data_IF_432312699595
#
_entry.id   IF_432312699595
#
_cell.length_a   1.000
_cell.length_b   1.000
_cell.length_c   1.000
_cell.angle_alpha   90.00
_cell.angle_beta   90.00
_cell.angle_gamma   90.00
#
_symmetry.space_group_name_H-M   'P 1'
#
loop_
_entity.id
_entity.type
_entity.pdbx_description
1 polymer ?
#
# COMPACT_ATOMS: atom_id res chain seq x y z
N UNK A 1 20.83 -16.87 31.29
CA UNK A 1 20.61 -15.53 31.62
C UNK A 1 19.55 -15.39 31.26
N UNK A 2 18.43 -15.64 32.34
CA UNK A 2 16.96 -15.45 32.37
C UNK A 2 16.60 -14.40 32.22
N UNK A 3 15.95 -13.24 30.62
CA UNK A 3 15.39 -12.01 31.15
C UNK A 3 13.81 -12.44 31.57
N UNK A 4 13.40 -11.55 32.46
CA UNK A 4 12.29 -11.52 33.18
C UNK A 4 11.23 -11.15 31.83
N UNK A 5 10.45 -11.95 31.72
CA UNK A 5 9.31 -11.05 31.01
C UNK A 5 8.90 -9.85 31.46
N UNK A 6 8.98 -9.57 32.52
CA UNK A 6 8.79 -7.76 32.64
C UNK A 6 9.46 -6.97 32.74
N UNK A 7 11.30 -6.60 32.54
CA UNK A 7 11.74 -6.06 31.00
C UNK A 7 11.41 -6.31 30.52
N UNK A 8 10.93 -6.67 29.30
CA UNK A 8 10.29 -6.65 28.00
C UNK A 8 9.20 -5.71 27.73
N UNK A 9 8.57 -5.43 28.36
CA UNK A 9 7.47 -4.32 28.26
C UNK A 9 8.06 -3.10 28.44
N UNK A 10 9.03 -2.65 29.52
CA UNK A 10 9.44 -1.46 29.77
C UNK A 10 10.12 -1.20 28.48
N UNK A 11 11.44 -2.05 27.97
CA UNK A 11 11.92 -1.92 27.02
C UNK A 11 11.53 -1.68 26.00
N UNK A 12 10.27 -1.96 25.43
CA UNK A 12 9.65 -2.03 24.34
C UNK A 12 8.76 -0.46 24.16
N UNK A 13 8.77 0.30 25.73
CA UNK A 13 8.04 1.15 25.79
C UNK A 13 9.23 2.45 25.15
N UNK A 14 10.46 2.18 25.96
CA UNK A 14 11.30 3.19 25.88
C UNK A 14 11.75 3.01 24.69
N UNK A 15 11.91 2.06 23.44
CA UNK A 15 12.36 1.86 22.60
C UNK A 15 11.28 2.92 21.08
N UNK A 16 9.92 2.90 21.86
CA UNK A 16 8.74 3.31 20.71
C UNK A 16 9.14 4.62 21.21
N UNK A 17 9.58 5.64 22.48
CA UNK A 17 9.62 6.59 22.94
C UNK A 17 10.80 7.31 21.64
N UNK A 18 11.96 6.36 22.02
CA UNK A 18 12.75 7.29 21.12
C UNK A 18 12.82 7.03 19.42
N UNK A 19 12.30 5.76 19.13
CA UNK A 19 11.82 5.62 17.58
C UNK A 19 11.09 6.95 17.37
N UNK A 20 10.07 7.26 18.06
CA UNK A 20 9.31 8.72 17.51
C UNK A 20 10.10 10.35 18.10
N UNK A 21 11.08 9.99 18.78
CA UNK A 21 11.79 10.70 18.91
C UNK A 21 13.11 11.23 17.87
N UNK A 22 13.28 10.22 17.29
CA UNK A 22 14.36 10.05 16.05
C UNK A 22 13.37 10.34 14.79
N UNK A 23 12.30 10.29 14.62
CA UNK A 23 10.99 10.37 13.22
C UNK A 23 10.94 11.82 13.82
N UNK A 24 10.97 12.80 14.69
CA UNK A 24 10.72 13.84 14.59
C UNK A 24 11.96 14.49 14.06
N UNK A 25 12.88 14.38 14.43
CA UNK A 25 14.45 15.03 14.03
C UNK A 25 14.32 14.70 11.94
N UNK A 26 13.47 14.19 11.50
CA UNK A 26 13.07 13.89 9.86
C UNK A 26 14.17 13.77 9.14
N UNK A 27 15.51 13.23 10.06
CA UNK A 27 17.04 13.28 9.93
C UNK A 27 16.88 12.04 8.19
N UNK A 28 17.23 12.36 6.64
CA UNK A 28 17.74 11.72 5.43
C UNK A 28 17.88 10.53 5.91
N UNK A 29 18.47 10.42 6.85
CA UNK A 29 19.70 8.50 7.04
C UNK A 29 18.64 7.90 7.80
N UNK A 30 17.07 8.69 8.88
CA UNK A 30 16.38 7.60 9.27
C UNK A 30 15.26 7.04 8.45
N UNK A 31 15.21 7.87 6.99
CA UNK A 31 14.53 7.42 6.13
C UNK A 31 14.49 5.74 5.59
N UNK A 32 13.20 5.22 5.26
CA UNK A 32 13.55 4.33 4.55
C UNK A 32 13.82 4.49 3.18
N UNK A 33 14.96 3.57 2.51
CA UNK A 33 15.66 3.90 1.43
C UNK A 33 15.23 3.00 0.09
N UNK A 34 15.02 3.22 -0.84
CA UNK A 34 14.58 2.67 -2.30
C UNK A 34 15.46 2.64 -3.56
N UNK A 35 15.87 2.22 -3.48
CA UNK A 35 16.88 2.03 -4.83
C UNK A 35 16.26 1.92 -6.41
N UNK A 36 16.27 2.75 -7.43
CA UNK A 36 15.40 2.94 -8.28
C UNK A 36 16.76 2.85 -9.68
N UNK A 37 17.05 1.11 -10.12
CA UNK A 37 18.07 0.75 -10.99
C UNK A 37 17.23 0.75 -12.44
N UNK A 38 17.51 2.22 -13.17
CA UNK A 38 17.38 2.31 -14.90
C UNK A 38 18.10 1.38 -15.36
N UNK A 39 17.44 0.83 -16.49
CA UNK A 39 17.99 -0.21 -17.26
C UNK A 39 17.79 -0.38 -18.41
N UNK A 40 18.33 -0.99 -19.22
CA UNK A 40 18.41 -0.79 -20.76
C UNK A 40 17.33 -1.90 -21.11
N UNK A 41 16.36 -1.88 -21.79
CA UNK A 41 15.33 -3.00 -22.25
C UNK A 41 15.62 -3.95 -21.98
N UNK A 42 16.26 -4.39 -22.60
CA UNK A 42 16.77 -6.19 -22.32
C UNK A 42 17.12 -6.60 -21.33
N UNK A 43 17.48 -5.67 -20.51
CA UNK A 43 17.75 -5.86 -18.90
C UNK A 43 16.49 -5.51 -18.18
N UNK A 44 15.35 -5.05 -18.55
CA UNK A 44 14.44 -4.84 -17.69
C UNK A 44 13.07 -5.86 -16.92
N UNK A 45 13.26 -6.89 -17.26
CA UNK A 45 12.83 -8.32 -16.77
C UNK A 45 14.00 -8.88 -15.57
N UNK A 46 14.70 -8.79 -15.82
CA UNK A 46 15.92 -9.53 -15.28
C UNK A 46 16.98 -8.67 -14.51
N UNK A 47 17.13 -7.32 -14.70
CA UNK A 47 18.07 -6.66 -14.22
C UNK A 47 19.83 -6.69 -15.22
N UNK A 48 20.56 -6.54 -14.88
CA UNK A 48 21.93 -6.17 -15.35
C UNK A 48 22.88 -6.64 -13.98
N UNK A 49 24.38 -6.79 -14.73
CA UNK A 49 25.59 -6.86 -13.22
C UNK A 49 25.27 -5.71 -12.24
N UNK A 50 24.94 -4.34 -12.54
CA UNK A 50 25.32 -3.18 -12.12
C UNK A 50 24.08 -2.92 -11.07
N UNK A 51 22.89 -3.38 -11.33
CA UNK A 51 21.46 -3.46 -10.74
C UNK A 51 21.53 -4.73 -9.34
N UNK A 52 22.21 -6.11 -10.06
CA UNK A 52 22.52 -7.10 -9.13
C UNK A 52 23.58 -6.33 -8.06
N UNK A 53 24.70 -5.60 -8.20
CA UNK A 53 25.51 -4.82 -7.06
C UNK A 53 24.90 -3.74 -6.25
N UNK A 54 23.44 -3.04 -6.92
CA UNK A 54 22.71 -2.28 -6.26
C UNK A 54 21.93 -3.60 -5.29
N UNK A 55 21.33 -4.45 -5.54
CA UNK A 55 20.59 -5.47 -5.01
C UNK A 55 21.19 -5.82 -3.61
N UNK A 56 22.56 -6.52 -3.92
CA UNK A 56 23.31 -6.53 -2.52
C UNK A 56 23.79 -5.93 -1.77
N UNK A 57 24.22 -4.51 -2.34
CA UNK A 57 24.56 -3.24 -1.18
C UNK A 57 23.16 -3.25 -0.75
N UNK A 58 21.88 -2.82 -1.12
CA UNK A 58 20.37 -2.86 -0.53
C UNK A 58 20.01 -3.35 0.47
N UNK A 59 20.57 -5.05 0.41
CA UNK A 59 20.26 -6.20 1.08
C UNK A 59 21.12 -5.85 2.22
N UNK A 60 22.22 -5.30 2.28
CA UNK A 60 22.83 -4.83 3.57
C UNK A 60 22.62 -4.21 4.54
N UNK A 61 21.65 -3.01 3.77
CA UNK A 61 21.48 -1.75 4.38
C UNK A 61 19.53 -1.97 4.64
N UNK A 62 19.21 -3.30 4.98
CA UNK A 62 17.36 -3.55 4.68
C UNK A 62 16.58 -2.05 4.13
N UNK A 63 17.46 -1.89 2.40
CA UNK A 63 16.74 -1.81 1.28
C UNK A 63 16.19 -1.97 1.06
N UNK A 64 15.09 -1.18 0.01
CA UNK A 64 14.36 -1.59 -1.16
C UNK A 64 15.22 -1.68 -2.36
N UNK A 65 15.02 -2.45 -3.19
CA UNK A 65 15.21 -2.42 -5.07
C UNK A 65 13.98 -2.36 -5.77
N UNK A 66 14.22 -1.71 -6.91
CA UNK A 66 13.07 -1.75 -8.04
C UNK A 66 14.32 -1.48 -9.35
N UNK A 67 14.02 -2.50 -10.14
CA UNK A 67 14.39 -2.30 -11.46
C UNK A 67 13.59 -1.71 -12.99
N UNK A 68 13.67 -0.91 -13.13
CA UNK A 68 12.84 -0.16 -14.41
C UNK A 68 13.73 0.02 -15.73
N UNK A 69 12.71 0.05 -16.63
CA UNK A 69 13.38 0.76 -18.48
C UNK A 69 12.65 2.10 -18.51
N UNK A 70 13.45 3.27 -18.04
CA UNK A 70 12.82 4.58 -17.83
C UNK A 70 12.30 4.47 -19.43
N UNK A 71 12.94 3.87 -20.74
CA UNK A 71 12.14 4.22 -22.43
C UNK A 71 11.18 2.72 -22.46
N UNK A 72 11.14 1.74 -21.73
CA UNK A 72 9.87 0.83 -22.02
C UNK A 72 8.67 1.60 -21.39
N UNK A 73 8.83 2.64 -20.03
CA UNK A 73 7.94 3.20 -19.60
C UNK A 73 7.06 4.68 -20.25
N UNK A 74 8.65 5.09 -21.30
CA UNK A 74 7.83 6.03 -22.21
C UNK A 74 7.13 5.60 -23.45
N UNK A 75 7.32 4.37 -24.00
CA UNK A 75 6.39 3.81 -24.90
C UNK A 75 5.45 2.97 -24.29
N UNK A 76 5.23 2.68 -23.10
CA UNK A 76 3.96 2.20 -22.49
C UNK A 76 3.09 3.18 -22.40
N UNK A 77 3.55 4.46 -21.85
CA UNK A 77 2.59 5.95 -21.52
C UNK A 77 1.76 6.37 -23.09
N UNK A 78 2.67 6.28 -24.15
CA UNK A 78 1.92 6.99 -25.50
C UNK A 78 0.96 5.57 -25.78
N UNK A 79 0.79 4.07 -25.57
CA UNK A 79 -0.10 3.21 -26.06
C UNK A 79 -0.96 3.03 -25.04
N UNK A 80 -2.42 3.26 -25.93
CA UNK A 80 -3.77 2.19 -25.19
C UNK A 80 -3.59 1.03 -24.43
N UNK A 81 -4.46 0.79 -23.26
CA UNK A 81 -4.65 -0.38 -22.82
C UNK A 81 -4.04 -1.76 -23.36
N UNK A 82 -4.65 -1.74 -24.48
CA UNK A 82 -4.52 -3.20 -24.99
C UNK A 82 -3.52 -3.38 -25.49
N UNK A 83 -2.88 -2.13 -26.01
CA UNK A 83 -1.57 -2.30 -26.67
C UNK A 83 -0.96 -2.26 -26.06
N UNK A 84 -0.81 -1.85 -24.71
CA UNK A 84 0.13 -1.87 -23.80
C UNK A 84 0.71 -3.46 -22.63
N UNK A 85 -0.75 -3.69 -23.03
CA UNK A 85 -0.83 -4.92 -22.38
C UNK A 85 0.17 -5.88 -23.06
N UNK A 86 -0.13 -6.06 -24.47
CA UNK A 86 0.86 -6.82 -25.77
C UNK A 86 2.48 -6.16 -25.54
N UNK A 87 2.66 -5.12 -25.61
CA UNK A 87 3.78 -5.12 -25.60
C UNK A 87 4.78 -5.31 -24.49
N UNK A 88 4.01 -5.04 -23.03
CA UNK A 88 4.67 -6.01 -21.54
C UNK A 88 4.78 -7.62 -22.01
N UNK A 89 4.00 -8.66 -22.96
CA UNK A 89 3.85 -9.39 -22.72
C UNK A 89 5.15 -9.89 -23.82
N UNK A 90 5.32 -8.68 -24.81
CA UNK A 90 6.11 -9.47 -25.96
C UNK A 90 7.71 -9.08 -25.07
N UNK A 91 7.62 -8.40 -23.91
CA UNK A 91 9.04 -7.80 -23.41
C UNK A 91 9.13 -8.52 -21.96
N UNK A 92 8.40 -9.69 -21.75
CA UNK A 92 8.09 -10.65 -20.52
C UNK A 92 8.25 -9.96 -19.60
N UNK A 93 7.56 -8.98 -19.86
CA UNK A 93 7.24 -8.28 -18.33
C UNK A 93 5.65 -8.78 -17.44
N UNK A 94 5.42 -8.68 -16.49
CA UNK A 94 4.31 -9.27 -16.38
C UNK A 94 3.35 -7.73 -15.49
N UNK A 95 4.05 -6.70 -15.40
CA UNK A 95 3.53 -4.92 -15.29
C UNK A 95 4.67 -4.12 -15.81
N UNK A 96 3.65 -2.76 -16.00
CA UNK A 96 4.74 -1.86 -16.19
C UNK A 96 5.76 -1.21 -14.93
N UNK A 97 7.08 -1.02 -15.12
CA UNK A 97 8.09 -0.66 -13.79
C UNK A 97 7.30 0.31 -13.00
N UNK A 98 6.51 1.56 -13.76
CA UNK A 98 6.07 2.33 -12.70
C UNK A 98 5.04 1.72 -11.09
N UNK A 99 4.34 1.10 -11.60
CA UNK A 99 3.20 0.14 -11.10
C UNK A 99 4.13 -0.65 -9.98
N UNK A 100 5.41 -1.57 -10.09
CA UNK A 100 6.41 -1.92 -9.25
C UNK A 100 7.26 -0.79 -8.51
N UNK A 101 7.26 0.00 -8.70
CA UNK A 101 7.82 1.28 -8.19
C UNK A 101 6.51 1.82 -7.15
N UNK A 102 5.78 2.02 -7.32
CA UNK A 102 4.75 2.42 -6.84
C UNK A 102 4.15 1.35 -5.72
N UNK A 103 4.17 0.18 -5.93
CA UNK A 103 3.48 -0.86 -5.32
C UNK A 103 4.97 -0.97 -4.10
N UNK A 104 5.89 -0.88 -4.43
CA UNK A 104 7.43 -0.78 -3.39
C UNK A 104 7.22 0.35 -2.96
N UNK A 105 7.03 1.61 -2.87
CA UNK A 105 6.81 2.65 -2.68
C UNK A 105 5.68 2.54 -1.45
N UNK A 106 4.22 1.69 -1.84
CA UNK A 106 3.39 1.39 -0.87
C UNK A 106 4.04 0.63 0.21
N UNK A 107 4.58 -0.56 0.01
CA UNK A 107 5.19 -1.91 0.89
C UNK A 107 6.36 -1.04 1.92
N UNK A 108 7.17 -0.28 1.47
CA UNK A 108 8.33 0.51 2.10
C UNK A 108 7.75 1.32 3.37
N UNK A 109 7.18 2.18 2.95
CA UNK A 109 6.11 3.27 3.94
C UNK A 109 5.18 2.43 4.55
N UNK A 110 5.22 1.05 4.73
CA UNK A 110 4.03 0.26 5.28
C UNK A 110 2.30 1.02 4.70
N UNK A 111 2.10 1.27 3.83
CA UNK A 111 0.83 1.73 3.16
C UNK A 111 -0.39 0.50 3.03
N UNK A 112 -1.63 0.61 3.27
CA UNK A 112 -2.74 -0.24 2.09
C UNK A 112 -3.88 1.06 1.72
N UNK A 113 -4.60 0.85 1.18
CA UNK A 113 -5.46 1.64 0.08
C UNK A 113 -7.05 1.25 0.23
N UNK A 114 -7.56 1.76 0.59
CA UNK A 114 -9.17 1.87 1.09
C UNK A 114 -10.08 2.58 -0.04
N UNK A 115 -10.96 2.17 -0.30
CA UNK A 115 -11.98 2.60 -1.11
C UNK A 115 -13.54 2.91 -0.49
N UNK A 116 -13.76 4.40 -1.42
CA UNK A 116 -14.99 5.19 -1.13
C UNK A 116 -16.00 4.85 -2.42
N UNK A 117 -17.09 4.07 -2.52
CA UNK A 117 -17.76 4.21 -3.11
C UNK A 117 -18.85 5.24 -3.49
N UNK A 118 -19.80 6.13 -3.95
CA UNK A 118 -20.54 6.68 -3.92
C UNK A 118 -21.32 7.30 -5.49
N UNK A 119 -22.86 7.87 -5.26
CA UNK A 119 -23.53 8.06 -6.61
C UNK A 119 -22.61 9.60 -7.13
N UNK A 120 -21.58 10.23 -6.35
CA UNK A 120 -21.07 11.46 -6.37
C UNK A 120 -19.77 11.54 -6.69
N UNK A 121 -19.12 10.57 -6.32
CA UNK A 121 -17.76 10.23 -6.14
C UNK A 121 -17.16 8.95 -5.63
N UNK A 122 -16.17 8.25 -6.48
CA UNK A 122 -15.93 7.27 -6.03
C UNK A 122 -13.95 7.71 -5.80
N UNK A 123 -13.40 7.28 -4.29
CA UNK A 123 -12.54 8.20 -4.20
C UNK A 123 -11.37 6.71 -3.22
N UNK A 124 -10.37 6.96 -3.84
CA UNK A 124 -8.52 6.08 -2.94
C UNK A 124 -8.23 7.22 -1.83
N UNK A 125 -8.03 6.37 -0.73
CA UNK A 125 -8.07 6.80 0.69
C UNK A 125 -6.52 6.09 0.96
N UNK A 126 -5.37 6.31 1.79
CA UNK A 126 -4.20 5.70 1.43
C UNK A 126 -4.22 5.79 3.78
N UNK A 127 -3.54 4.61 3.84
CA UNK A 127 -3.71 4.13 5.25
C UNK A 127 -2.37 3.61 5.35
N UNK A 128 -1.87 3.27 6.74
CA UNK A 128 -0.82 2.68 7.08
C UNK A 128 -1.53 1.50 7.64
N UNK A 129 -0.73 0.09 6.85
CA UNK A 129 -1.16 -1.50 7.14
C UNK A 129 -1.08 -1.51 8.82
N UNK A 130 -2.71 -2.33 9.15
CA UNK A 130 -3.02 -2.36 10.49
C UNK A 130 -3.86 -0.98 11.10
N UNK A 131 -4.30 -0.28 10.26
CA UNK A 131 -5.32 0.83 10.44
C UNK A 131 -6.64 0.35 10.61
N UNK A 132 -7.09 0.70 12.16
CA UNK A 132 -8.40 0.08 12.10
C UNK A 132 -9.43 0.94 11.69
N UNK A 133 -10.79 0.31 11.72
CA UNK A 133 -11.92 1.01 10.58
C UNK A 133 -12.28 3.13 11.74
N UNK A 134 -12.02 2.74 12.95
CA UNK A 134 -12.52 3.82 13.36
C UNK A 134 -11.16 5.31 12.55
N UNK A 135 -10.55 5.01 12.75
CA UNK A 135 -9.05 5.37 12.22
C UNK A 135 -8.81 6.05 10.65
N UNK A 136 -9.63 4.97 10.27
CA UNK A 136 -9.40 5.21 8.98
C UNK A 136 -10.96 5.96 8.41
N UNK A 137 -12.02 5.71 9.22
CA UNK A 137 -12.78 6.87 8.61
C UNK A 137 -12.53 8.11 8.96
N UNK A 138 -11.05 8.44 10.09
CA UNK A 138 -10.67 10.01 10.26
C UNK A 138 -10.21 10.50 9.47
N UNK A 139 -9.52 9.75 8.27
CA UNK A 139 -8.75 10.10 7.14
C UNK A 139 -9.54 11.16 6.39
N UNK A 140 -11.11 10.21 6.33
CA UNK A 140 -11.96 11.54 5.67
C UNK A 140 -12.36 12.51 6.25
N UNK A 141 -12.45 12.54 7.45
CA UNK A 141 -12.94 13.43 8.46
C UNK A 141 -12.75 13.05 10.12
N UNK A 142 -12.29 13.65 11.00
CA UNK A 142 -12.11 13.46 12.45
C UNK A 142 -13.57 13.37 12.73
N UNK A 143 -14.89 13.80 12.41
CA UNK A 143 -15.88 13.35 13.14
C UNK A 143 -16.44 12.15 12.81
N UNK A 144 -15.95 11.51 11.59
CA UNK A 144 -16.02 10.06 11.16
C UNK A 144 -15.66 9.27 11.86
N UNK A 145 -14.33 9.40 12.69
CA UNK A 145 -13.60 8.93 13.94
C UNK A 145 -14.42 9.09 15.37
N UNK A 146 -14.65 10.14 15.09
CA UNK A 146 -15.01 10.39 16.89
C UNK A 146 -16.63 9.93 17.04
N UNK A 147 -17.64 9.80 15.76
CA UNK A 147 -18.80 9.20 15.78
C UNK A 147 -18.99 8.25 15.68
N UNK A 148 -17.94 7.32 14.87
CA UNK A 148 -18.09 6.14 13.94
C UNK A 148 -18.55 5.06 14.90
N UNK A 149 -19.78 4.31 14.43
CA UNK A 149 -20.46 3.21 14.58
C UNK A 149 -19.85 1.66 13.86
N UNK A 150 -19.93 2.06 12.69
CA UNK A 150 -19.64 0.00 12.05
C UNK A 150 -19.07 0.91 10.40
N UNK A 151 -18.71 0.13 10.08
CA UNK A 151 -18.77 0.03 8.34
C UNK A 151 -19.26 -0.94 7.58
N UNK A 152 -19.63 -0.58 6.51
CA UNK A 152 -20.02 -1.75 5.46
C UNK A 152 -19.20 -1.91 4.42
N UNK A 153 -18.78 -3.16 4.58
CA UNK A 153 -17.37 -3.38 3.35
C UNK A 153 -17.27 -4.56 2.69
N UNK A 154 -16.97 -4.32 1.54
CA UNK A 154 -16.68 -4.99 0.40
C UNK A 154 -15.65 -5.11 -0.01
N UNK A 155 -14.95 -6.41 -0.43
CA UNK A 155 -13.69 -6.68 -0.87
C UNK A 155 -13.76 -5.68 -2.49
N UNK A 156 -12.71 -5.41 -2.99
CA UNK A 156 -12.78 -4.68 -4.02
C UNK A 156 -13.00 -5.63 -5.81
N UNK A 157 -12.47 -6.87 -5.00
CA UNK A 157 -12.54 -7.95 -6.24
C UNK A 157 -14.65 -8.68 -6.24
N UNK A 158 -15.09 -8.22 -4.48
CA UNK A 158 -15.98 -8.79 -4.94
C UNK A 158 -17.21 -7.73 -5.68
N UNK A 159 -16.52 -6.30 -5.31
CA UNK A 159 -17.18 -5.60 -5.91
C UNK A 159 -17.56 -5.05 -7.60
N UNK A 160 -16.27 -5.60 -7.76
CA UNK A 160 -16.51 -5.48 -9.32
C UNK A 160 -17.16 -6.63 -9.57
N UNK A 161 -16.65 -7.76 -9.42
CA UNK A 161 -17.39 -9.01 -9.63
C UNK A 161 -19.11 -9.31 -9.31
N UNK A 162 -19.68 -8.01 -8.71
CA UNK A 162 -21.40 -8.10 -8.70
C UNK A 162 -21.60 -6.75 -8.73
N UNK A 163 -20.61 -6.22 -9.80
CA UNK A 163 -21.00 -4.57 -10.62
C UNK A 163 -21.58 -3.57 -9.68
N UNK A 164 -21.14 -3.68 -8.28
CA UNK A 164 -20.87 -2.80 -7.56
C UNK A 164 -21.97 -3.09 -5.87
N UNK A 165 -21.74 -2.09 -5.33
CA UNK A 165 -22.43 -2.30 -4.04
C UNK A 165 -23.57 -3.47 -3.66
N UNK A 166 -24.98 -3.01 -4.93
CA UNK A 166 -26.36 -3.75 -4.71
C UNK A 166 -26.10 -5.36 -5.00
N UNK A 167 -25.37 -5.40 -5.99
CA UNK A 167 -24.89 -6.56 -6.76
C UNK A 167 -24.19 -7.93 -5.13
N UNK A 168 -23.03 -6.69 -4.53
CA UNK A 168 -22.50 -7.58 -3.90
C UNK A 168 -23.38 -7.85 -2.41
N UNK A 169 -23.97 -7.01 -2.05
CA UNK A 169 -25.33 -6.97 -0.67
C UNK A 169 -26.44 -8.27 -1.11
N UNK A 170 -26.74 -8.02 -2.18
CA UNK A 170 -27.56 -9.63 -2.64
C UNK A 170 -27.24 -10.83 -2.87
N UNK A 171 -25.73 -11.08 -2.80
CA UNK A 171 -24.77 -12.03 -3.23
C UNK A 171 -23.85 -12.07 -1.44
N UNK A 172 -24.74 -11.02 -0.76
CA UNK A 172 -23.76 -11.45 0.42
C UNK A 172 -22.65 -11.12 0.88
N UNK A 173 -21.81 -10.64 0.10
CA UNK A 173 -20.65 -10.50 0.26
C UNK A 173 -20.63 -8.63 1.01
N UNK A 174 -21.22 -8.16 1.13
CA UNK A 174 -21.36 -7.16 2.24
C UNK A 174 -20.95 -7.41 3.96
N UNK A 175 -20.34 -7.40 4.42
CA UNK A 175 -20.07 -7.62 5.83
C UNK A 175 -20.27 -5.93 6.68
N UNK A 176 -20.45 -5.95 7.69
CA UNK A 176 -20.31 -5.25 8.45
C UNK A 176 -19.69 -5.29 10.12
N UNK A 177 -18.72 -4.04 9.93
CA UNK A 177 -17.66 -4.47 10.36
C UNK A 177 -16.97 -3.04 11.64
N UNK A 178 -17.27 -3.80 12.79
CA UNK A 178 -17.00 -2.55 13.85
C UNK A 178 -16.00 -2.12 14.52
N UNK A 179 -15.50 -1.60 15.52
CA UNK A 179 -14.70 -0.89 15.72
C UNK A 179 -12.71 -1.47 15.97
N UNK A 180 -13.14 -2.63 16.04
CA UNK A 180 -11.74 -3.20 15.90
C UNK A 180 -11.47 -3.93 14.93
N UNK A 181 -12.44 -3.72 13.96
CA UNK A 181 -12.03 -4.41 12.45
C UNK A 181 -10.90 -3.19 11.70
N UNK A 182 -9.47 -4.41 11.06
CA UNK A 182 -8.69 -3.96 10.39
C UNK A 182 -9.15 -3.85 9.17
N UNK A 183 -8.37 -2.81 8.61
CA UNK A 183 -9.15 -2.34 7.22
C UNK A 183 -7.94 -3.09 6.37
N UNK A 184 -8.38 -3.72 4.87
CA UNK A 184 -7.67 -4.33 4.60
C UNK A 184 -7.14 -3.91 3.33
N UNK A 185 -6.44 -4.34 2.56
CA UNK A 185 -6.06 -3.15 1.57
C UNK A 185 -6.94 -3.32 -0.27
N UNK A 186 -7.59 -2.91 -0.33
CA UNK A 186 -8.66 -3.08 -1.33
C UNK A 186 -10.17 -2.76 -1.10
N UNK A 187 -10.39 -2.79 0.59
CA UNK A 187 -11.32 -2.59 1.15
C UNK A 187 -12.17 -1.43 0.51
N UNK A 188 -13.65 -1.76 -0.23
CA UNK A 188 -14.58 -0.91 -0.31
C UNK A 188 -15.60 -0.51 0.88
N UNK A 189 -15.05 0.80 1.46
CA UNK A 189 -15.91 0.96 2.66
C UNK A 189 -17.11 2.11 2.61
N UNK A 190 -18.33 1.82 3.13
CA UNK A 190 -19.32 2.75 3.77
C UNK A 190 -19.30 3.24 5.24
N UNK A 191 -18.76 3.91 5.67
CA UNK A 191 -19.13 4.55 7.24
C UNK A 191 -20.27 4.95 7.92
N UNK A 192 -21.08 4.49 9.03
CA UNK A 192 -21.70 5.22 9.39
C UNK A 192 -21.56 5.33 10.98
N UNK A 193 -21.93 6.58 11.19
CA UNK A 193 -21.16 7.78 11.86
C UNK A 193 -22.46 8.22 12.74
N UNK A 194 -22.27 8.94 14.20
CA UNK A 194 -22.90 9.90 14.18
C UNK A 194 -22.97 11.15 14.64
N UNK A 195 -23.23 12.24 14.57
CA UNK A 195 -22.83 13.74 14.26
C UNK A 195 -23.04 14.31 15.63
#
# INVERSE_FOLDING_TARGET
IRDSAVSRGLGDVYKRQDQKAWQMLQLLTAKPLLYVCNVEENSAATGNSHSNKVAEMASSQNAGVVIISAQIEEEISQLESDEAQMFLEEMNLSEAGLDRLIRAGYDLLNLETYFTAGPKESRAWTIKKGTKAPVAAGVIHGDFERGFIRAETISYKDYISFEGESGAKEAGKMRIEGKAYVVEDGDVMHFLFNT
#
